data_IF_068683221208
#
_entry.id   IF_068683221208
#
_cell.length_a   1.000
_cell.length_b   1.000
_cell.length_c   1.000
_cell.angle_alpha   90.00
_cell.angle_beta   90.00
_cell.angle_gamma   90.00
#
_symmetry.space_group_name_H-M   'P 1'
#
loop_
_entity.id
_entity.type
_entity.pdbx_description
1 polymer ?
#
# COMPACT_ATOMS: atom_id res chain seq x y z
N UNK A 1 -7.77 -7.14 -14.76
CA UNK A 1 -8.80 -7.58 -13.39
C UNK A 1 -9.67 -7.96 -14.16
N UNK A 2 -10.36 -9.79 -13.90
CA UNK A 2 -11.19 -10.05 -14.13
C UNK A 2 -12.24 -10.65 -13.28
N UNK A 3 -12.83 -9.77 -12.61
CA UNK A 3 -14.09 -10.08 -12.48
C UNK A 3 -14.91 -9.49 -13.61
N UNK A 4 -15.37 -9.48 -15.06
CA UNK A 4 -16.47 -9.60 -15.92
C UNK A 4 -17.84 -8.51 -15.39
N UNK A 5 -17.87 -7.45 -16.04
CA UNK A 5 -18.56 -7.54 -17.48
C UNK A 5 -17.70 -6.16 -18.31
N UNK A 6 -17.57 -6.21 -19.71
CA UNK A 6 -17.52 -5.25 -20.77
C UNK A 6 -17.11 -4.32 -20.70
N UNK A 7 -16.43 -3.65 -21.53
CA UNK A 7 -15.98 -2.74 -22.27
C UNK A 7 -15.07 -1.21 -21.52
N UNK A 8 -14.46 -0.39 -23.03
CA UNK A 8 -12.89 -0.03 -23.11
C UNK A 8 -12.90 1.33 -22.48
N UNK A 9 -10.85 0.45 -21.99
CA UNK A 9 -10.58 1.75 -21.66
C UNK A 9 -9.38 1.00 -21.40
N UNK A 10 -7.81 1.94 -21.79
CA UNK A 10 -6.55 1.92 -21.61
C UNK A 10 -6.27 1.63 -20.21
N UNK A 11 -5.48 0.84 -19.91
CA UNK A 11 -4.64 0.29 -18.74
C UNK A 11 -3.11 0.06 -18.54
N UNK A 12 -2.82 0.59 -17.77
CA UNK A 12 -1.25 0.62 -17.41
C UNK A 12 -0.26 -0.80 -16.73
N UNK A 13 -1.50 -1.69 -16.64
CA UNK A 13 -0.90 -3.20 -15.69
C UNK A 13 -2.13 -3.73 -15.73
N UNK A 14 -2.07 -5.38 -16.26
CA UNK A 14 -2.95 -6.23 -16.04
C UNK A 14 -2.34 -7.68 -14.89
N UNK A 15 -2.83 -7.23 -13.75
CA UNK A 15 -2.97 -7.85 -12.48
C UNK A 15 -3.33 -10.20 -12.92
N UNK A 16 -2.92 -10.70 -12.13
CA UNK A 16 -3.10 -12.21 -11.97
C UNK A 16 -3.85 -12.71 -11.25
N UNK A 17 -3.39 -14.09 -11.01
CA UNK A 17 -4.47 -15.35 -10.53
C UNK A 17 -4.15 -15.88 -9.37
N UNK A 18 -5.39 -15.55 -8.47
CA UNK A 18 -5.53 -16.00 -7.36
C UNK A 18 -5.44 -17.97 -6.64
N UNK A 19 -4.44 -18.20 -6.00
CA UNK A 19 -4.30 -20.01 -5.59
C UNK A 19 -4.77 -19.71 -3.80
N UNK A 20 -5.87 -20.35 -3.39
CA UNK A 20 -5.75 -21.49 -2.59
C UNK A 20 -6.08 -22.59 -2.87
N UNK A 21 -4.91 -23.56 -2.60
CA UNK A 21 -5.44 -24.95 -2.68
C UNK A 21 -5.90 -25.54 -1.91
N UNK A 22 -6.79 -25.35 -1.17
CA UNK A 22 -7.77 -26.21 0.10
C UNK A 22 -8.76 -26.24 0.08
N UNK A 23 -9.70 -24.95 -0.49
CA UNK A 23 -10.97 -24.66 0.01
C UNK A 23 -11.36 -24.29 -1.35
N UNK A 24 -12.53 -24.97 -2.14
CA UNK A 24 -13.14 -24.42 -3.12
C UNK A 24 -14.41 -23.03 -2.54
N UNK A 25 -13.41 -21.88 -2.86
CA UNK A 25 -13.76 -20.68 -2.76
C UNK A 25 -15.11 -20.56 -3.77
N UNK A 26 -16.15 -20.33 -3.00
CA UNK A 26 -17.42 -20.17 -3.32
C UNK A 26 -17.84 -19.13 -4.07
N UNK A 27 -16.37 -18.13 -4.72
CA UNK A 27 -16.51 -16.98 -5.11
C UNK A 27 -15.61 -16.87 -6.80
N UNK A 28 -14.95 -16.44 -7.28
CA UNK A 28 -14.31 -16.38 -8.45
C UNK A 28 -12.82 -16.70 -8.19
N UNK A 29 -12.48 -17.51 -8.18
CA UNK A 29 -10.79 -17.82 -8.53
C UNK A 29 -10.37 -19.22 -9.24
N UNK A 30 -9.21 -19.29 -9.32
CA UNK A 30 -8.64 -20.56 -10.33
C UNK A 30 -7.41 -20.79 -9.74
N UNK A 31 -7.16 -22.32 -9.54
CA UNK A 31 -5.74 -22.39 -9.00
C UNK A 31 -4.88 -22.49 -10.49
N UNK A 32 -3.47 -21.93 -9.83
CA UNK A 32 -2.25 -22.11 -10.78
C UNK A 32 -1.39 -22.57 -10.27
N UNK A 33 -0.33 -23.49 -10.12
CA UNK A 33 0.61 -23.79 -9.85
C UNK A 33 1.92 -23.01 -10.66
N UNK A 34 3.10 -23.04 -9.95
CA UNK A 34 3.88 -21.74 -10.25
C UNK A 34 4.25 -21.97 -11.82
N UNK A 35 4.25 -23.48 -12.01
CA UNK A 35 4.75 -23.63 -13.79
C UNK A 35 4.35 -23.31 -15.05
N UNK A 36 2.70 -23.75 -14.33
CA UNK A 36 1.48 -23.04 -15.10
C UNK A 36 1.36 -21.51 -14.99
N UNK A 37 1.38 -20.71 -13.88
CA UNK A 37 1.80 -19.17 -13.69
C UNK A 37 3.00 -18.50 -14.41
N UNK A 38 4.04 -19.41 -14.83
CA UNK A 38 5.20 -18.98 -15.37
C UNK A 38 4.79 -19.26 -16.71
N UNK A 39 4.32 -20.07 -17.06
CA UNK A 39 4.03 -20.55 -18.77
C UNK A 39 3.27 -19.13 -19.14
N UNK A 40 1.61 -19.35 -18.52
CA UNK A 40 1.03 -17.85 -18.81
C UNK A 40 1.26 -16.84 -18.74
N UNK A 41 2.74 -16.19 -17.84
CA UNK A 41 3.24 -14.99 -18.12
C UNK A 41 4.14 -14.87 -19.11
N UNK A 42 4.89 -16.07 -19.91
CA UNK A 42 5.61 -15.73 -21.21
C UNK A 42 4.33 -15.65 -22.21
N UNK A 43 3.36 -16.41 -21.99
CA UNK A 43 2.28 -16.18 -23.25
C UNK A 43 1.79 -14.91 -22.96
N UNK A 44 1.98 -14.62 -22.07
CA UNK A 44 1.03 -12.94 -21.81
C UNK A 44 1.78 -11.77 -22.19
N UNK A 45 3.06 -11.80 -21.49
CA UNK A 45 4.42 -11.51 -21.53
C UNK A 45 4.23 -10.97 -23.56
N UNK A 46 4.71 -11.88 -23.74
CA UNK A 46 4.85 -12.30 -25.38
C UNK A 46 3.93 -11.79 -26.31
N UNK A 47 1.85 -11.91 -26.06
CA UNK A 47 1.17 -11.22 -26.80
C UNK A 47 0.87 -10.14 -26.55
N UNK A 48 1.43 -9.13 -25.63
CA UNK A 48 1.27 -7.63 -25.10
C UNK A 48 2.40 -7.04 -26.03
N UNK A 49 3.48 -7.27 -25.90
CA UNK A 49 4.61 -6.79 -26.92
C UNK A 49 3.98 -6.80 -28.17
N UNK A 50 3.55 -8.32 -28.13
CA UNK A 50 3.70 -7.99 -29.86
C UNK A 50 2.22 -7.08 -30.49
N UNK A 51 1.71 -6.46 -29.51
CA UNK A 51 0.29 -5.87 -29.74
C UNK A 51 0.97 -4.39 -29.54
N UNK A 52 2.15 -4.28 -29.44
CA UNK A 52 2.53 -2.72 -28.89
C UNK A 52 2.20 -2.63 -27.08
N UNK A 53 1.53 -3.16 -26.97
CA UNK A 53 1.23 -2.68 -25.12
C UNK A 53 2.09 -2.57 -24.06
N UNK A 54 2.59 -1.41 -23.44
CA UNK A 54 3.60 -1.58 -22.77
C UNK A 54 2.86 -1.89 -21.18
N UNK A 55 2.15 -2.81 -21.33
CA UNK A 55 1.40 -3.17 -20.03
C UNK A 55 2.31 -4.76 -19.28
N UNK A 56 2.56 -3.68 -17.95
CA UNK A 56 3.78 -4.80 -17.56
C UNK A 56 2.51 -6.03 -16.61
N UNK A 57 3.15 -7.24 -16.66
CA UNK A 57 3.01 -8.50 -15.97
C UNK A 57 3.85 -8.79 -14.81
N UNK A 58 2.81 -8.93 -13.74
CA UNK A 58 2.98 -9.14 -12.27
C UNK A 58 2.55 -10.53 -12.22
N UNK A 59 3.69 -11.76 -11.28
CA UNK A 59 3.52 -12.82 -10.88
C UNK A 59 3.43 -12.51 -9.17
N UNK A 60 3.17 -14.42 -8.75
CA UNK A 60 2.25 -14.46 -7.40
C UNK A 60 1.58 -13.91 -7.02
N UNK A 61 0.86 -12.41 -6.45
CA UNK A 61 -0.06 -11.85 -6.03
C UNK A 61 -1.13 -12.89 -5.32
N UNK A 62 -0.30 -12.67 -3.92
CA UNK A 62 -1.01 -13.47 -2.78
C UNK A 62 -0.03 -12.93 -1.93
N UNK A 63 -0.42 -13.88 -0.46
CA UNK A 63 0.14 -13.34 0.48
C UNK A 63 1.83 -13.35 1.31
N UNK A 64 2.40 -12.62 1.83
CA UNK A 64 3.85 -12.71 2.29
C UNK A 64 4.25 -14.07 2.51
N UNK A 65 3.10 -14.65 3.65
CA UNK A 65 3.43 -16.19 4.03
C UNK A 65 3.58 -17.30 3.18
N UNK A 66 3.72 -16.92 1.71
CA UNK A 66 3.88 -17.50 -0.05
C UNK A 66 5.28 -17.08 -0.34
N UNK A 67 6.64 -16.76 0.41
CA UNK A 67 7.60 -16.55 -0.20
C UNK A 67 8.25 -17.26 -0.93
N UNK A 68 8.16 -18.92 -0.24
CA UNK A 68 8.81 -19.74 -1.30
C UNK A 68 7.64 -20.04 -2.38
N UNK A 69 6.59 -20.05 -2.20
CA UNK A 69 5.85 -19.93 -4.03
C UNK A 69 6.51 -18.93 -5.05
N UNK A 70 6.39 -17.80 -4.49
CA UNK A 70 7.00 -16.80 -5.38
C UNK A 70 8.38 -16.77 -5.80
N UNK A 71 9.29 -17.24 -4.89
CA UNK A 71 10.60 -17.73 -5.31
C UNK A 71 10.53 -18.58 -6.54
N UNK A 72 9.76 -20.00 -6.17
CA UNK A 72 9.79 -21.26 -7.23
C UNK A 72 8.91 -20.44 -8.43
N UNK A 73 8.30 -19.41 -8.04
CA UNK A 73 7.53 -18.71 -9.54
C UNK A 73 8.68 -18.45 -10.62
N UNK A 74 9.57 -17.50 -9.89
CA UNK A 74 10.67 -16.88 -10.45
C UNK A 74 11.79 -17.55 -11.01
N UNK A 75 12.07 -18.33 -10.20
CA UNK A 75 13.05 -19.76 -10.81
C UNK A 75 12.11 -20.47 -11.99
N UNK A 76 11.02 -20.70 -12.49
CA UNK A 76 10.13 -21.00 -13.18
C UNK A 76 9.85 -20.20 -14.49
N UNK A 77 10.32 -18.89 -14.26
CA UNK A 77 10.06 -18.11 -15.27
C UNK A 77 11.17 -17.31 -15.67
N UNK A 78 11.07 -17.45 -17.81
CA UNK A 78 12.11 -16.76 -17.95
C UNK A 78 12.52 -15.54 -17.68
N UNK A 79 13.45 -14.80 -18.13
CA UNK A 79 13.70 -13.21 -17.71
C UNK A 79 13.32 -12.27 -18.97
N UNK A 80 12.48 -11.68 -17.97
CA UNK A 80 11.13 -10.77 -19.04
C UNK A 80 10.04 -11.08 -19.11
N UNK A 81 9.85 -12.69 -18.58
CA UNK A 81 8.11 -12.80 -18.61
C UNK A 81 7.43 -12.24 -17.75
N UNK A 82 7.99 -11.94 -16.23
CA UNK A 82 7.28 -11.06 -15.49
C UNK A 82 8.20 -9.64 -14.86
N UNK A 83 7.54 -8.84 -14.72
CA UNK A 83 8.29 -7.65 -14.60
C UNK A 83 7.84 -7.36 -13.21
N UNK A 84 7.56 -8.05 -12.56
CA UNK A 84 7.46 -7.59 -10.90
C UNK A 84 6.52 -8.47 -10.36
N UNK A 85 6.52 -8.40 -8.78
CA UNK A 85 5.82 -9.17 -7.88
C UNK A 85 5.02 -8.49 -7.24
N UNK A 86 3.71 -8.98 -6.85
CA UNK A 86 2.69 -8.30 -6.73
C UNK A 86 2.16 -9.52 -5.24
N UNK A 87 1.59 -8.85 -3.87
CA UNK A 87 1.38 -9.17 -2.91
C UNK A 87 0.26 -8.84 -1.97
N UNK A 88 -0.24 -9.16 -0.94
CA UNK A 88 -1.23 -9.49 -0.38
C UNK A 88 -1.06 -9.40 1.11
N UNK A 89 -1.28 -8.49 1.99
CA UNK A 89 -0.89 -8.58 3.42
C UNK A 89 -1.93 -9.37 4.60
N UNK A 90 -2.54 -10.30 4.18
CA UNK A 90 -3.18 -10.84 4.85
C UNK A 90 -2.66 -11.91 5.70
N UNK A 91 -1.62 -12.01 5.48
CA UNK A 91 -0.47 -13.55 6.23
C UNK A 91 0.90 -13.24 6.08
N UNK A 92 1.56 -13.39 7.20
CA UNK A 92 3.05 -12.86 6.86
C UNK A 92 3.44 -11.73 7.06
N UNK A 93 4.70 -10.88 6.95
CA UNK A 93 4.89 -9.63 6.69
C UNK A 93 6.14 -9.36 5.95
N UNK A 94 5.88 -8.48 5.35
CA UNK A 94 6.99 -7.57 4.42
C UNK A 94 8.14 -8.03 4.48
N UNK A 95 8.66 -7.72 5.50
CA UNK A 95 10.33 -8.02 6.06
C UNK A 95 10.41 -9.83 5.73
N UNK A 96 9.57 -10.33 5.78
CA UNK A 96 9.85 -11.90 5.56
C UNK A 96 9.46 -12.14 4.38
N UNK A 97 9.55 -11.26 3.37
CA UNK A 97 8.89 -11.72 1.99
C UNK A 97 9.90 -11.00 1.03
N UNK A 98 9.55 -9.83 1.41
CA UNK A 98 10.51 -8.51 0.25
C UNK A 98 11.87 -8.46 0.22
N UNK A 99 12.70 -10.03 -0.26
CA UNK A 99 14.22 -9.72 0.20
C UNK A 99 14.47 -10.56 -0.86
N UNK A 100 16.16 -11.23 -1.03
CA UNK A 100 16.71 -11.89 -1.76
C UNK A 100 16.52 -11.79 -3.63
N UNK A 101 15.37 -13.07 -3.92
CA UNK A 101 15.21 -13.26 -5.60
C UNK A 101 13.73 -12.10 -5.80
N UNK A 102 13.21 -12.04 -5.01
CA UNK A 102 12.09 -11.15 -4.70
C UNK A 102 11.98 -9.88 -5.27
N UNK A 103 12.88 -9.27 -4.50
CA UNK A 103 13.48 -8.01 -3.91
C UNK A 103 14.35 -7.81 -5.55
N UNK A 104 14.82 -8.59 -6.40
CA UNK A 104 15.39 -8.19 -8.04
C UNK A 104 14.69 -7.71 -9.05
N UNK A 105 13.19 -7.71 -8.31
CA UNK A 105 12.26 -7.31 -9.49
C UNK A 105 11.05 -6.36 -9.16
N UNK A 106 10.48 -5.39 -9.34
CA UNK A 106 9.68 -4.43 -8.68
C UNK A 106 8.98 -5.12 -8.07
N UNK A 107 8.29 -4.33 -6.72
CA UNK A 107 7.51 -5.05 -5.77
C UNK A 107 5.99 -4.58 -5.35
N UNK A 108 4.85 -4.93 -5.99
CA UNK A 108 3.64 -4.10 -5.81
C UNK A 108 2.92 -5.09 -4.53
N UNK A 109 2.73 -4.12 -3.33
CA UNK A 109 1.76 -4.53 -2.43
C UNK A 109 0.46 -3.80 -3.21
N UNK A 110 -0.42 -5.32 -3.89
CA UNK A 110 -1.82 -4.97 -4.41
C UNK A 110 -2.93 -5.22 -3.74
N UNK A 111 -3.29 -5.65 -2.53
CA UNK A 111 -4.44 -5.89 -1.84
C UNK A 111 -4.10 -6.37 -0.50
N UNK A 112 -5.05 -5.48 0.57
CA UNK A 112 -5.23 -5.55 1.83
C UNK A 112 -6.63 -4.95 1.63
N UNK A 113 -8.00 -5.57 3.29
CA UNK A 113 -8.73 -5.09 3.82
C UNK A 113 -9.12 -5.08 4.82
N UNK A 114 -9.24 -4.61 5.47
CA UNK A 114 -9.75 -3.83 6.58
C UNK A 114 -10.67 -4.74 6.95
N UNK A 115 -11.44 -5.36 8.29
CA UNK A 115 -12.61 -6.06 8.60
C UNK A 115 -13.38 -5.21 9.94
N UNK A 116 -14.50 -5.22 9.58
CA UNK A 116 -15.79 -4.80 10.60
C UNK A 116 -15.64 -5.35 12.40
N UNK A 117 -15.58 -6.80 11.42
CA UNK A 117 -16.18 -7.27 13.01
C UNK A 117 -15.20 -8.96 13.16
N UNK A 118 -13.93 -8.90 13.35
CA UNK A 118 -13.14 -9.89 13.84
C UNK A 118 -13.09 -9.87 15.35
N UNK A 119 -13.07 -10.94 15.93
CA UNK A 119 -13.14 -11.28 17.48
C UNK A 119 -12.04 -11.28 17.37
N UNK A 120 -11.61 -10.18 18.52
CA UNK A 120 -10.49 -10.23 18.59
C UNK A 120 -8.49 -10.69 18.36
N UNK A 121 -8.31 -10.61 16.92
CA UNK A 121 -6.98 -10.99 16.43
C UNK A 121 -7.15 -9.57 15.75
N UNK A 122 -6.33 -8.55 16.42
CA UNK A 122 -5.03 -8.76 17.59
C UNK A 122 -5.38 -7.60 18.10
N UNK A 123 -4.45 -7.55 19.73
CA UNK A 123 -4.84 -6.40 20.01
C UNK A 123 -4.27 -5.06 19.23
N UNK A 124 -3.44 -5.17 18.20
CA UNK A 124 -2.87 -4.38 17.49
C UNK A 124 -3.48 -3.80 16.47
N UNK A 125 -4.82 -4.41 15.72
CA UNK A 125 -6.07 -3.56 14.68
C UNK A 125 -7.16 -3.48 15.73
N UNK A 126 -7.59 -3.62 17.47
CA UNK A 126 -8.71 -3.52 18.04
C UNK A 126 -9.09 -1.84 17.91
N UNK A 127 -8.36 -1.18 17.94
CA UNK A 127 -8.36 0.12 17.70
C UNK A 127 -8.43 1.02 16.31
N UNK A 128 -8.94 2.32 15.98
CA UNK A 128 -9.02 3.31 14.92
C UNK A 128 -7.43 2.80 14.37
N UNK A 129 -6.63 3.55 15.60
CA UNK A 129 -5.35 4.12 15.89
C UNK A 129 -4.16 2.48 15.80
N UNK A 130 -4.83 1.96 15.92
CA UNK A 130 -3.85 0.54 15.60
C UNK A 130 -4.03 -0.22 14.26
N UNK A 131 -5.35 0.06 14.04
CA UNK A 131 -5.81 -0.26 12.20
C UNK A 131 -4.78 0.52 11.20
N UNK A 132 -4.89 1.66 11.48
CA UNK A 132 -3.56 3.27 11.05
C UNK A 132 -2.17 2.45 11.26
N UNK A 133 -1.49 2.29 12.62
CA UNK A 133 -0.45 1.56 12.46
C UNK A 133 -0.13 0.74 11.72
N UNK A 134 -0.90 -0.91 11.79
CA UNK A 134 -0.74 -1.81 11.37
C UNK A 134 -0.44 -1.69 9.71
N UNK A 135 -1.69 -1.25 9.11
CA UNK A 135 -1.66 -0.41 7.78
C UNK A 135 -0.64 0.50 7.21
N UNK A 136 -0.13 1.28 7.76
CA UNK A 136 1.65 2.01 7.40
C UNK A 136 2.16 1.18 7.41
N UNK A 137 2.57 -0.24 8.59
CA UNK A 137 3.98 -0.80 9.01
C UNK A 137 3.49 -2.33 7.86
N UNK A 138 2.56 -2.42 7.31
CA UNK A 138 2.49 -3.92 6.53
C UNK A 138 1.89 -3.18 4.91
N UNK A 139 1.31 -2.15 3.99
CA UNK A 139 0.43 -2.26 3.22
C UNK A 139 1.52 -1.21 2.59
N UNK A 140 1.52 0.30 3.31
CA UNK A 140 2.22 1.60 2.93
C UNK A 140 3.71 1.42 2.42
N UNK A 141 4.24 2.13 4.10
CA UNK A 141 5.70 2.42 4.53
C UNK A 141 6.43 1.52 4.32
N UNK A 142 5.54 0.58 5.44
CA UNK A 142 7.31 -0.84 5.20
C UNK A 142 7.56 -1.57 4.48
N UNK A 143 6.06 -2.08 3.60
CA UNK A 143 6.56 -2.38 2.27
C UNK A 143 7.83 -1.20 1.41
N UNK A 144 7.44 0.13 1.66
CA UNK A 144 7.92 0.99 0.75
C UNK A 144 9.89 0.85 1.01
N UNK A 145 9.86 1.01 2.08
CA UNK A 145 11.47 0.56 2.67
C UNK A 145 11.90 -0.62 2.37
N UNK A 146 11.48 -1.41 1.96
CA UNK A 146 11.37 -2.53 1.40
C UNK A 146 11.87 -2.54 -0.28
N UNK A 147 11.62 -1.66 -0.67
CA UNK A 147 11.58 -1.77 -2.54
C UNK A 147 10.06 -1.89 -2.58
N UNK A 148 9.05 -1.91 -2.30
CA UNK A 148 7.72 -1.86 -2.95
C UNK A 148 7.55 -0.56 -3.56
N UNK A 149 6.89 -0.52 -4.74
CA UNK A 149 6.61 0.89 -5.57
C UNK A 149 5.42 1.28 -5.48
N UNK A 150 4.28 0.38 -4.60
CA UNK A 150 3.16 0.33 -4.55
C UNK A 150 2.09 -0.05 -3.26
N UNK A 151 1.48 0.53 -2.40
CA UNK A 151 0.49 -0.01 -1.29
C UNK A 151 -1.02 0.07 -1.66
N UNK A 152 -1.74 -0.70 -1.69
CA UNK A 152 -3.42 -0.77 -2.18
C UNK A 152 -3.97 -0.93 -1.07
N UNK A 153 -4.86 -0.40 -0.69
CA UNK A 153 -5.79 -1.05 -0.22
C UNK A 153 -7.40 -1.60 -0.80
N UNK A 154 -7.97 -2.08 -0.48
CA UNK A 154 -8.98 -3.41 -1.37
C UNK A 154 -10.04 -2.69 -2.15
N UNK A 155 -11.40 -2.26 -0.92
CA UNK A 155 -12.40 -1.49 -1.52
C UNK A 155 -12.19 -0.22 -1.14
N UNK A 156 -12.37 0.76 -2.29
CA UNK A 156 -12.49 2.12 -2.10
C UNK A 156 -13.65 2.29 -1.19
N UNK A 157 -15.18 1.99 -1.50
CA UNK A 157 -16.27 2.94 -1.05
C UNK A 157 -17.01 0.87 -0.25
N UNK A 158 -17.64 1.03 0.94
CA UNK A 158 -18.40 -0.20 0.88
C UNK A 158 -19.44 0.48 1.88
N UNK A 159 -20.97 -0.14 1.67
CA UNK A 159 -21.91 0.04 2.90
C UNK A 159 -21.76 0.08 4.19
N UNK A 160 -22.98 0.69 4.68
CA UNK A 160 -22.86 -0.02 6.95
C UNK A 160 -23.17 -1.65 6.34
N UNK A 161 -23.07 -2.23 5.76
CA UNK A 161 -23.50 -3.93 5.53
C UNK A 161 -22.19 -4.73 5.33
N UNK A 162 -21.10 -3.93 4.80
CA UNK A 162 -19.84 -4.23 4.11
C UNK A 162 -20.13 -4.65 2.82
N UNK A 163 -21.68 -4.06 2.26
CA UNK A 163 -21.65 -4.26 1.07
C UNK A 163 -21.21 -3.33 -0.16
N UNK A 164 -21.82 -4.05 -1.42
CA UNK A 164 -22.45 -5.26 -2.21
C UNK A 164 -21.43 -6.28 -2.12
N UNK A 165 -21.17 -8.11 -1.99
CA UNK A 165 -20.91 -8.86 -1.79
C UNK A 165 -21.42 -10.04 -2.99
N UNK A 166 -20.19 -10.57 -3.52
CA UNK A 166 -20.51 -11.46 -3.86
C UNK A 166 -21.23 -12.99 -2.85
N UNK A 167 -21.75 -13.73 -3.65
CA UNK A 167 -22.48 -14.90 -2.28
C UNK A 167 -20.79 -15.81 -2.55
N UNK A 168 -20.64 -15.89 -1.40
CA UNK A 168 -19.45 -16.99 -0.93
C UNK A 168 -18.05 -16.30 -0.76
N UNK A 169 -18.44 -14.62 -0.91
CA UNK A 169 -17.17 -13.60 -0.91
C UNK A 169 -17.25 -13.36 0.54
N UNK A 170 -16.06 -12.23 1.23
CA UNK A 170 -16.48 -12.00 2.57
C UNK A 170 -16.82 -11.35 3.00
N UNK A 171 -17.95 -11.11 3.84
CA UNK A 171 -18.96 -10.27 4.29
C UNK A 171 -18.68 -9.42 5.48
N UNK A 172 -17.48 -9.27 5.77
CA UNK A 172 -16.88 -8.79 6.82
C UNK A 172 -15.64 -7.58 6.69
N UNK A 173 -15.57 -6.86 5.07
CA UNK A 173 -14.21 -6.16 4.45
C UNK A 173 -14.97 -4.72 5.09
N UNK A 174 -14.24 -4.07 5.10
CA UNK A 174 -14.43 -2.53 5.88
C UNK A 174 -13.55 -1.72 4.53
N UNK A 175 -14.70 -0.89 3.64
CA UNK A 175 -13.93 0.48 2.59
C UNK A 175 -13.08 1.32 3.09
N UNK A 176 -11.87 1.61 2.62
CA UNK A 176 -11.55 3.10 3.16
C UNK A 176 -12.59 3.99 3.48
N UNK A 177 -13.65 4.53 2.77
CA UNK A 177 -14.68 4.73 2.96
C UNK A 177 -16.58 4.11 2.80
N UNK A 178 -16.78 4.89 4.27
CA UNK A 178 -18.34 4.21 4.51
C UNK A 178 -19.56 4.91 3.22
N UNK A 179 -19.97 4.71 2.98
CA UNK A 179 -21.00 5.15 2.03
C UNK A 179 -22.66 4.38 2.54
N UNK A 180 -23.48 5.19 3.59
CA UNK A 180 -24.92 5.04 3.99
C UNK A 180 -25.63 4.28 2.03
N UNK A 181 -26.03 3.25 2.82
CA UNK A 181 -27.14 2.72 1.79
C UNK A 181 -28.63 3.69 1.70
N UNK A 182 -28.69 4.24 2.69
CA UNK A 182 -30.02 4.95 2.98
C UNK A 182 -30.11 6.49 2.69
N UNK A 183 -28.24 6.62 1.78
CA UNK A 183 -28.26 8.03 1.52
C UNK A 183 -27.88 8.91 3.35
N UNK A 184 -27.17 10.19 3.09
CA UNK A 184 -26.27 10.93 4.22
C UNK A 184 -24.94 11.41 3.70
N UNK A 185 -24.24 12.03 4.45
CA UNK A 185 -22.74 11.83 4.56
C UNK A 185 -21.72 10.81 4.83
N UNK A 186 -20.88 10.51 3.44
CA UNK A 186 -19.95 9.45 3.92
C UNK A 186 -18.96 9.12 5.00
N UNK A 187 -18.68 8.34 5.43
CA UNK A 187 -17.36 8.67 6.73
C UNK A 187 -16.47 7.48 5.98
N UNK A 188 -15.34 7.84 6.97
CA UNK A 188 -13.68 8.02 6.33
C UNK A 188 -13.32 6.66 7.85
N UNK A 189 -12.91 5.22 7.14
CA UNK A 189 -12.55 4.35 7.79
C UNK A 189 -10.96 4.93 8.31
N UNK A 190 -10.20 4.35 9.75
CA UNK A 190 -8.82 4.26 10.22
C UNK A 190 -7.91 4.23 9.10
N UNK A 191 -7.87 2.95 7.73
CA UNK A 191 -7.51 2.67 6.88
C UNK A 191 -7.11 3.83 5.85
N UNK A 192 -8.28 4.79 5.42
CA UNK A 192 -8.42 5.88 4.92
C UNK A 192 -6.63 6.91 5.37
N UNK A 193 -7.01 6.87 6.46
CA UNK A 193 -6.07 7.95 7.14
C UNK A 193 -4.66 7.99 6.68
N UNK A 194 -4.22 6.89 7.00
CA UNK A 194 -2.80 5.90 6.39
C UNK A 194 -2.52 6.11 5.28
N UNK A 195 -3.93 6.02 4.21
CA UNK A 195 -3.36 6.04 2.57
C UNK A 195 -3.41 7.30 1.98
N UNK A 196 -4.08 8.45 2.80
CA UNK A 196 -4.01 10.04 2.40
C UNK A 196 -2.93 10.74 2.79
N UNK A 197 -2.22 10.12 3.81
CA UNK A 197 -0.63 10.68 4.38
C UNK A 197 0.29 9.86 3.70
N UNK A 198 0.20 8.91 2.98
CA UNK A 198 0.96 8.42 2.58
C UNK A 198 0.48 8.61 1.04
N UNK A 199 -0.13 8.77 0.12
CA UNK A 199 -0.49 9.27 -1.17
C UNK A 199 0.24 10.63 -1.29
N UNK A 200 -0.28 11.85 -0.18
CA UNK A 200 -0.25 12.79 0.06
C UNK A 200 1.66 13.38 -0.08
N UNK A 201 2.18 12.24 0.67
CA UNK A 201 3.86 12.86 0.83
C UNK A 201 4.71 12.13 -0.77
N UNK A 202 4.18 11.60 -1.30
CA UNK A 202 4.56 11.00 -2.92
C UNK A 202 4.11 11.99 -4.00
N UNK A 203 3.68 12.78 -3.44
CA UNK A 203 3.06 14.09 -4.06
C UNK A 203 2.77 13.87 -6.17
N UNK A 204 3.38 12.90 -6.31
CA UNK A 204 2.65 12.19 -7.78
C UNK A 204 3.25 11.28 -8.25
N UNK A 205 2.42 10.10 -8.06
CA UNK A 205 2.58 8.89 -8.22
C UNK A 205 2.20 8.33 -9.15
N UNK A 206 3.39 8.56 -9.56
CA UNK A 206 4.03 7.96 -11.08
C UNK A 206 5.26 7.93 -11.19
N UNK A 207 6.01 6.73 -12.46
CA UNK A 207 7.54 6.54 -13.05
C UNK A 207 7.97 8.06 -13.12
N UNK A 208 6.79 8.13 -13.99
CA UNK A 208 6.77 10.02 -14.83
C UNK A 208 7.07 11.08 -14.20
N UNK A 209 6.53 11.21 -12.84
CA UNK A 209 6.77 12.22 -12.17
C UNK A 209 8.15 12.04 -11.16
N UNK A 210 9.14 11.48 -11.05
CA UNK A 210 9.94 11.43 -11.02
C UNK A 210 9.99 11.69 -9.23
N UNK A 211 9.57 10.71 -8.67
CA UNK A 211 9.35 10.67 -7.32
C UNK A 211 10.29 9.19 -6.45
N UNK A 212 10.83 9.46 -5.60
CA UNK A 212 12.08 8.53 -5.57
C UNK A 212 12.28 8.13 -3.31
N UNK A 213 12.07 7.29 -3.30
CA UNK A 213 12.27 7.03 -2.23
C UNK A 213 13.98 7.65 -1.61
N UNK A 214 14.14 8.62 -0.58
CA UNK A 214 15.42 8.96 -0.17
C UNK A 214 16.21 7.74 0.87
N UNK A 215 16.79 7.04 0.68
CA UNK A 215 17.67 6.55 1.93
C UNK A 215 17.58 7.52 3.29
N UNK A 216 17.33 7.57 4.31
CA UNK A 216 17.88 8.05 5.90
C UNK A 216 18.25 6.95 6.78
N UNK A 217 19.00 7.65 7.72
CA UNK A 217 19.16 6.73 8.43
C UNK A 217 18.73 7.50 9.82
N UNK A 218 18.28 6.49 11.21
CA UNK A 218 17.44 7.23 11.92
C UNK A 218 18.49 6.35 13.19
N UNK A 219 18.46 7.36 14.39
CA UNK A 219 19.14 7.00 16.08
C UNK A 219 17.96 6.87 16.81
N UNK A 220 16.80 6.08 16.65
CA UNK A 220 15.85 5.59 17.56
C UNK A 220 15.11 4.63 17.00
N UNK A 221 14.73 3.65 18.08
CA UNK A 221 14.66 2.23 17.89
C UNK A 221 13.23 2.07 16.73
N UNK A 222 13.35 1.52 15.89
CA UNK A 222 12.90 0.93 14.86
C UNK A 222 11.65 0.72 14.71
N UNK A 223 11.28 0.12 15.98
CA UNK A 223 10.11 -0.41 16.20
C UNK A 223 8.76 0.77 16.65
N UNK A 224 9.61 2.02 17.48
CA UNK A 224 8.76 2.90 17.52
C UNK A 224 7.83 4.16 16.54
N UNK A 225 9.33 4.23 15.76
CA UNK A 225 9.05 5.32 14.67
C UNK A 225 9.47 4.73 13.36
N UNK A 226 8.95 4.39 12.62
CA UNK A 226 8.79 4.18 11.10
C UNK A 226 8.19 5.58 10.62
N UNK A 227 9.38 5.70 9.67
CA UNK A 227 10.14 7.33 8.55
C UNK A 227 9.99 6.54 7.43
N UNK A 228 9.76 7.48 6.37
CA UNK A 228 9.35 7.32 4.84
C UNK A 228 9.83 8.57 4.47
N UNK A 229 10.93 9.00 3.51
CA UNK A 229 11.57 9.66 2.90
C UNK A 229 11.01 10.01 1.23
N UNK A 230 10.42 10.76 0.71
CA UNK A 230 10.93 11.01 -0.77
C UNK A 230 11.16 12.51 -1.30
N UNK A 231 11.71 12.52 -2.20
CA UNK A 231 12.24 13.48 -3.28
C UNK A 231 11.32 13.41 -4.77
N UNK A 232 11.07 14.26 -5.01
CA UNK A 232 10.60 14.58 -6.32
C UNK A 232 11.57 15.04 -7.30
N UNK A 233 11.56 14.96 -8.30
CA UNK A 233 12.11 16.07 -9.50
C UNK A 233 12.30 17.53 -9.69
N UNK A 234 11.28 17.74 -9.18
CA UNK A 234 10.56 19.48 -9.25
C UNK A 234 11.79 20.00 -7.75
N UNK A 235 12.28 18.67 -6.87
CA UNK A 235 13.04 19.07 -5.43
C UNK A 235 12.40 19.35 -4.55
N UNK A 236 11.22 18.67 -4.22
CA UNK A 236 10.10 19.16 -2.94
C UNK A 236 10.53 17.11 -2.52
N UNK A 237 11.17 17.79 -1.23
CA UNK A 237 10.86 16.06 -0.16
C UNK A 237 9.61 16.26 0.67
N UNK A 238 9.10 14.84 1.24
CA UNK A 238 8.37 14.84 1.95
C UNK A 238 8.69 13.66 2.86
N UNK A 239 7.97 13.96 3.97
CA UNK A 239 8.23 12.62 5.10
C UNK A 239 7.33 12.37 5.74
N UNK A 240 7.02 11.12 5.94
CA UNK A 240 5.44 10.51 6.40
C UNK A 240 6.18 9.66 7.51
N UNK A 241 6.20 10.36 8.89
CA UNK A 241 6.46 9.52 10.36
C UNK A 241 5.33 9.10 10.86
N UNK A 242 5.10 7.23 11.11
CA UNK A 242 4.40 6.88 12.07
C UNK A 242 5.12 6.58 13.48
N UNK A 243 4.94 7.18 15.04
CA UNK A 243 4.69 6.59 16.12
C UNK A 243 3.92 5.75 16.09
N UNK A 244 4.41 4.39 16.58
CA UNK A 244 3.63 3.19 16.83
C UNK A 244 3.89 3.10 18.71
N UNK A 245 4.86 3.94 18.97
CA UNK A 245 4.73 4.19 20.46
C UNK A 245 3.74 4.79 21.07
N UNK A 246 3.50 4.10 22.74
CA UNK A 246 1.80 5.03 22.83
C UNK A 246 2.26 6.73 23.63
N UNK A 247 3.68 7.01 23.42
CA UNK A 247 4.19 7.87 24.08
C UNK A 247 4.36 8.63 22.99
N UNK A 248 4.50 10.48 23.21
CA UNK A 248 4.98 11.22 22.17
C UNK A 248 6.70 11.17 22.15
N UNK A 249 6.81 11.37 20.86
CA UNK A 249 8.35 11.34 20.68
C UNK A 249 9.12 12.06 19.80
N UNK A 250 9.86 12.74 20.44
CA UNK A 250 10.55 14.07 19.48
C UNK A 250 11.19 13.82 18.10
N UNK A 251 10.94 14.19 16.74
CA UNK A 251 11.68 13.64 15.94
C UNK A 251 12.72 14.90 15.30
N UNK A 252 13.74 14.84 15.05
CA UNK A 252 14.56 15.52 14.81
C UNK A 252 14.92 15.39 13.25
N UNK A 253 14.96 16.26 12.01
CA UNK A 253 14.99 16.41 10.80
C UNK A 253 16.30 16.81 10.06
N UNK A 254 17.41 15.84 9.77
CA UNK A 254 18.30 16.60 8.96
C UNK A 254 18.74 16.01 7.82
N UNK A 255 18.72 16.72 6.83
CA UNK A 255 19.30 16.81 5.17
C UNK A 255 20.66 17.01 5.72
N UNK A 256 21.33 15.96 4.86
CA UNK A 256 23.38 16.00 4.76
C UNK A 256 23.56 17.11 3.63
N UNK A 257 22.32 17.51 3.03
CA UNK A 257 22.30 18.73 1.48
C UNK A 257 21.31 18.96 2.32
N UNK A 258 21.05 20.59 1.87
CA UNK A 258 20.33 21.62 1.98
C UNK A 258 18.88 21.64 0.56
N UNK A 259 18.16 21.49 0.68
CA UNK A 259 16.91 21.56 -0.60
C UNK A 259 17.49 22.84 -0.91
N UNK A 260 17.39 22.72 -2.27
CA UNK A 260 18.52 23.64 -3.49
C UNK A 260 17.14 25.00 -3.30
N UNK A 261 17.74 25.98 -2.81
CA UNK A 261 17.24 27.50 -3.07
C UNK A 261 15.90 27.35 -4.08
N UNK A 262 14.80 27.80 -3.19
CA UNK A 262 13.72 27.96 -3.91
C UNK A 262 12.24 28.14 -3.11
N UNK A 263 12.42 27.90 -1.81
CA UNK A 263 11.26 28.10 -1.02
C UNK A 263 11.07 28.71 0.13
N UNK A 264 10.64 30.07 0.12
CA UNK A 264 10.66 31.23 0.85
C UNK A 264 11.89 31.42 1.60
N UNK A 265 12.21 33.39 1.98
CA UNK A 265 12.97 33.35 2.64
C UNK A 265 13.62 33.01 4.00
N UNK A 266 14.36 32.28 4.34
CA UNK A 266 14.77 31.93 5.57
C UNK A 266 15.57 33.06 6.13
N UNK A 267 14.66 33.35 7.58
CA UNK A 267 15.41 34.13 8.26
C UNK A 267 16.73 33.54 8.57
N UNK A 268 17.93 33.86 9.11
CA UNK A 268 19.38 33.43 9.42
C UNK A 268 18.89 32.97 11.03
N UNK A 269 18.79 32.10 11.54
CA UNK A 269 18.60 31.85 12.65
C UNK A 269 17.49 30.86 13.51
N UNK A 270 16.39 30.36 12.74
CA UNK A 270 15.41 29.97 12.81
C UNK A 270 15.74 28.13 12.98
N UNK A 271 15.23 27.74 14.74
CA UNK A 271 15.77 26.83 14.96
C UNK A 271 14.99 25.65 14.03
N UNK A 272 15.21 24.37 13.55
CA UNK A 272 14.56 23.34 12.95
C UNK A 272 13.41 23.34 13.91
N UNK A 273 12.18 22.99 12.54
CA UNK A 273 11.07 23.30 12.68
C UNK A 273 10.58 21.47 14.04
N UNK A 274 10.59 22.22 15.21
CA UNK A 274 9.83 21.07 16.09
C UNK A 274 8.48 20.50 15.61
N UNK A 275 8.87 19.26 15.17
CA UNK A 275 7.32 18.65 14.83
C UNK A 275 7.40 17.90 16.05
N UNK A 276 6.54 19.06 16.93
CA UNK A 276 5.93 18.17 18.08
C UNK A 276 4.37 17.50 17.40
N UNK A 277 4.53 16.20 17.87
CA UNK A 277 3.23 14.96 17.72
C UNK A 277 2.42 15.38 19.25
N UNK A 278 1.14 15.99 19.09
CA UNK A 278 0.43 16.20 19.90
C UNK A 278 0.08 14.58 19.79
N UNK A 279 -0.36 14.07 20.83
CA UNK A 279 -1.41 12.77 21.44
C UNK A 279 -2.70 12.92 21.03
N UNK A 280 -3.08 12.85 19.44
CA UNK A 280 -4.63 12.90 19.46
C UNK A 280 -5.15 12.23 19.57
N UNK A 281 -6.55 12.22 20.37
CA UNK A 281 -7.54 11.17 20.25
C UNK A 281 -8.16 11.21 19.04
N UNK A 282 -8.28 10.11 18.86
CA UNK A 282 -9.39 9.58 17.29
C UNK A 282 -10.48 10.71 16.99
N UNK A 283 -10.93 11.31 17.78
CA UNK A 283 -11.81 12.57 17.39
C UNK A 283 -10.99 13.95 17.10
N UNK A 284 -10.12 14.26 17.45
CA UNK A 284 -8.94 15.37 17.33
C UNK A 284 -8.53 15.06 16.00
N UNK A 285 -8.13 13.66 15.70
CA UNK A 285 -7.36 13.40 14.12
C UNK A 285 -8.99 14.11 13.40
N UNK A 286 -10.30 13.56 13.50
CA UNK A 286 -11.07 13.33 12.94
C UNK A 286 -11.50 15.65 12.26
N UNK A 287 -11.53 16.30 13.64
CA UNK A 287 -11.58 17.46 13.70
C UNK A 287 -10.59 18.28 12.98
N UNK A 288 -9.53 17.80 13.12
CA UNK A 288 -8.30 18.61 12.32
C UNK A 288 -8.28 18.37 10.72
N UNK A 289 -9.02 17.29 10.54
CA UNK A 289 -9.22 16.87 8.94
C UNK A 289 -9.85 17.61 8.44
N UNK A 290 -11.56 17.77 9.14
CA UNK A 290 -12.02 18.47 8.67
C UNK A 290 -11.93 19.62 7.72
N UNK A 291 -11.29 19.98 6.81
CA UNK A 291 -10.97 20.77 5.40
C UNK A 291 -12.67 21.37 5.40
N UNK A 292 -12.51 22.30 6.24
CA UNK A 292 -14.32 22.79 5.86
C UNK A 292 -14.12 23.35 4.44
N UNK A 293 -14.78 23.34 3.71
CA UNK A 293 -15.34 23.66 2.29
C UNK A 293 -15.40 24.63 2.15
N UNK A 294 -14.79 26.13 2.82
CA UNK A 294 -15.03 27.38 2.24
C UNK A 294 -15.91 27.64 0.92
N UNK A 295 -16.97 27.95 1.17
CA UNK A 295 -17.55 28.29 -0.34
C UNK A 295 -17.37 28.91 -1.20
#
# INVERSE_FOLDING_TARGET
WAKYPSSRSRRWSRPPLLTHPWWTMRYPCMTLDEGQQARLAALLSRLLRANGLATRVLGHDHNYSLVKRAEALLAAASPGDIDGTAWHAYQGRPADALHGAVASLPVYVTEQTAHTHRPREAEEKGTAAGSVAWAVRNVLVGPALLGAVCGLQWNLALDETCGPVLRGGPTNCRGLVEVPSGGGPHERSPEWYGVAHASAAVAAATEAAGCWRVASSRDCEAEKVTVLVTATAGGRWSVVAHNGGGAPVRLRIAFDQAPAEGAGEEEEGAEAPELTSPVWSWEEWQEWLRVEADG
#
